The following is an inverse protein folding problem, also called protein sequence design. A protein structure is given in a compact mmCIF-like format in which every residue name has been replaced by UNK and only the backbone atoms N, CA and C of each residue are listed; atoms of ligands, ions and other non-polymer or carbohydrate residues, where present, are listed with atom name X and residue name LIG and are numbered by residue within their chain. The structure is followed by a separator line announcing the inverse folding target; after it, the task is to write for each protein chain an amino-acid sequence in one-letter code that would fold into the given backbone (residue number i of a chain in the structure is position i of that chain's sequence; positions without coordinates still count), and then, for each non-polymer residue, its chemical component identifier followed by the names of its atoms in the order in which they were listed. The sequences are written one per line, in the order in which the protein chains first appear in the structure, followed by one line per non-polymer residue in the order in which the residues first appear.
data_IF_436466590882
#
_entry.id   IF_436466590882
#
_cell.length_a   1.000
_cell.length_b   1.000
_cell.length_c   1.000
_cell.angle_alpha   90.00
_cell.angle_beta   90.00
_cell.angle_gamma   90.00
#
_symmetry.space_group_name_H-M   'P 1'
#
loop_
_entity.id
_entity.type
_entity.pdbx_description
1 polymer ?
#
# COMPACT_ATOMS: atom_id res chain seq x y z
N UNK A 1 -28.55 -30.08 -50.03
CA UNK A 1 -27.21 -29.08 -49.63
C UNK A 1 -28.18 -27.69 -48.48
N UNK A 2 -27.68 -28.31 -47.53
CA UNK A 2 -28.19 -27.14 -46.36
C UNK A 2 -27.14 -25.83 -46.13
N UNK A 3 -27.64 -24.67 -45.95
CA UNK A 3 -26.31 -23.62 -46.15
C UNK A 3 -25.06 -23.92 -44.79
N UNK A 4 -24.52 -23.56 -44.92
CA UNK A 4 -23.40 -22.99 -43.58
C UNK A 4 -23.53 -22.07 -42.58
N UNK A 5 -23.93 -21.59 -41.77
CA UNK A 5 -24.72 -20.65 -41.12
C UNK A 5 -23.06 -20.26 -40.72
N UNK A 6 -22.30 -19.47 -41.46
CA UNK A 6 -20.94 -19.00 -40.76
C UNK A 6 -21.03 -17.81 -39.57
N UNK A 7 -21.09 -18.88 -38.37
CA UNK A 7 -21.16 -17.80 -36.78
C UNK A 7 -20.05 -16.85 -36.60
N UNK A 8 -20.73 -15.56 -37.15
CA UNK A 8 -19.88 -14.67 -37.22
C UNK A 8 -19.57 -13.96 -35.64
N UNK A 9 -19.58 -14.81 -34.51
CA UNK A 9 -19.52 -14.50 -33.61
C UNK A 9 -17.97 -14.14 -33.10
N UNK A 10 -16.56 -13.33 -33.65
CA UNK A 10 -16.15 -12.93 -32.47
C UNK A 10 -15.72 -13.14 -31.36
N UNK A 11 -15.10 -14.15 -30.81
CA UNK A 11 -15.03 -14.42 -29.20
C UNK A 11 -13.90 -13.06 -28.67
N UNK A 12 -15.28 -12.45 -28.57
CA UNK A 12 -14.56 -10.55 -27.27
C UNK A 12 -14.07 -11.53 -26.35
N UNK A 13 -12.55 -11.54 -26.00
CA UNK A 13 -12.13 -11.85 -24.83
C UNK A 13 -12.75 -11.34 -23.71
N UNK A 14 -13.39 -11.74 -22.68
CA UNK A 14 -13.63 -11.39 -21.44
C UNK A 14 -12.33 -11.01 -20.52
N UNK A 15 -11.33 -10.67 -21.41
CA UNK A 15 -10.51 -10.22 -20.26
C UNK A 15 -10.53 -8.69 -19.83
N UNK A 16 -11.35 -8.10 -19.06
CA UNK A 16 -10.95 -6.24 -19.06
C UNK A 16 -9.56 -5.88 -19.10
N UNK A 17 -9.68 -5.49 -20.15
CA UNK A 17 -8.50 -4.42 -20.72
C UNK A 17 -8.52 -3.30 -20.19
N UNK A 18 -8.31 -2.80 -19.06
CA UNK A 18 -8.28 -2.20 -18.41
C UNK A 18 -6.78 -1.15 -18.49
N UNK A 19 -6.72 -0.60 -19.71
CA UNK A 19 -5.25 0.05 -20.19
C UNK A 19 -5.06 1.04 -19.59
N UNK A 20 -5.19 1.37 -18.63
CA UNK A 20 -5.80 3.08 -17.97
C UNK A 20 -5.18 2.48 -16.54
N UNK A 21 -5.15 1.28 -16.05
CA UNK A 21 -4.36 1.24 -14.48
C UNK A 21 -2.62 0.84 -14.07
N UNK A 22 -2.24 1.92 -14.34
CA UNK A 22 -0.69 1.67 -14.12
C UNK A 22 -0.41 0.96 -12.47
N UNK A 23 -0.30 0.11 -12.48
CA UNK A 23 -0.10 -0.92 -11.59
C UNK A 23 0.95 -0.03 -10.63
N UNK A 24 2.12 -0.18 -11.66
CA UNK A 24 3.47 0.57 -10.79
C UNK A 24 3.34 1.92 -10.47
N UNK A 25 2.75 3.00 -11.01
CA UNK A 25 2.43 3.89 -10.76
C UNK A 25 1.37 4.23 -9.33
N UNK A 26 0.24 3.04 -9.37
CA UNK A 26 -0.69 3.26 -8.15
C UNK A 26 0.34 2.67 -6.82
N UNK A 27 1.17 1.52 -6.63
CA UNK A 27 2.30 1.03 -5.68
C UNK A 27 3.28 1.97 -5.60
N UNK A 28 3.84 2.69 -6.48
CA UNK A 28 4.56 3.62 -5.66
C UNK A 28 4.11 5.17 -5.16
N UNK A 29 2.72 5.30 -5.73
CA UNK A 29 1.96 6.31 -4.80
C UNK A 29 1.18 6.07 -3.33
N UNK A 30 0.88 4.57 -3.24
CA UNK A 30 0.87 3.73 -2.51
C UNK A 30 2.05 4.22 -1.42
N UNK A 31 3.36 3.54 -1.76
CA UNK A 31 4.27 3.63 -1.13
C UNK A 31 5.10 4.93 -0.72
N UNK A 32 4.92 6.18 -0.85
CA UNK A 32 5.29 7.84 -0.67
C UNK A 32 3.97 7.33 0.48
N UNK A 33 2.62 7.47 -0.16
CA UNK A 33 1.78 7.78 0.97
C UNK A 33 1.80 7.61 2.59
N UNK A 34 2.77 6.18 2.44
CA UNK A 34 2.73 5.44 3.48
C UNK A 34 4.19 5.99 4.42
N UNK A 35 4.96 6.12 3.89
CA UNK A 35 6.17 6.62 4.50
C UNK A 35 5.89 8.03 4.68
N UNK A 36 5.21 8.97 4.51
CA UNK A 36 4.40 10.34 4.92
C UNK A 36 3.83 9.84 5.76
N UNK A 37 2.80 8.99 6.12
CA UNK A 37 1.83 8.46 7.83
C UNK A 37 3.10 8.06 8.26
N UNK A 38 3.84 7.29 7.96
CA UNK A 38 5.26 6.55 9.01
C UNK A 38 5.98 7.73 9.84
N UNK A 39 6.18 8.49 8.86
CA UNK A 39 7.16 10.15 9.42
C UNK A 39 6.08 10.99 10.61
N UNK A 40 4.60 11.32 9.93
CA UNK A 40 4.08 11.33 11.06
C UNK A 40 3.82 10.98 12.51
N UNK A 41 3.22 9.26 12.04
CA UNK A 41 3.34 8.37 13.59
C UNK A 41 4.90 8.80 14.16
N UNK A 42 5.80 8.78 13.66
CA UNK A 42 7.25 8.68 14.59
C UNK A 42 7.60 10.16 15.12
N UNK A 43 7.00 10.98 14.40
CA UNK A 43 6.54 12.70 15.29
C UNK A 43 6.11 12.36 16.30
N UNK A 44 4.76 12.04 16.05
CA UNK A 44 3.99 11.55 17.35
C UNK A 44 4.38 10.81 18.28
N UNK A 45 4.87 9.92 18.41
CA UNK A 45 6.39 9.47 19.47
C UNK A 45 6.73 10.03 19.91
N UNK A 46 7.97 11.14 19.44
CA UNK A 46 8.87 11.73 19.59
C UNK A 46 8.38 13.19 20.34
N UNK A 47 6.92 13.68 19.88
CA UNK A 47 6.17 14.55 21.01
C UNK A 47 5.67 14.12 21.69
N UNK A 48 4.91 12.78 21.75
CA UNK A 48 4.56 12.29 23.36
C UNK A 48 5.64 12.02 24.49
N UNK A 49 6.72 11.92 24.02
CA UNK A 49 7.92 11.73 24.75
C UNK A 49 8.32 12.81 25.33
N UNK A 50 8.46 13.74 24.42
CA UNK A 50 8.37 15.64 25.30
C UNK A 50 7.53 16.00 26.32
N UNK A 51 6.12 15.52 26.32
CA UNK A 51 5.21 15.92 27.10
C UNK A 51 5.72 15.67 28.40
N UNK A 52 5.39 16.97 29.46
CA UNK A 52 5.31 16.51 30.79
C UNK A 52 4.83 15.68 31.82
N UNK A 53 5.89 15.39 32.36
CA UNK A 53 5.08 14.53 33.01
C UNK A 53 3.81 14.30 33.87
N UNK A 54 2.99 13.86 33.44
CA UNK A 54 1.59 13.69 33.79
C UNK A 54 1.02 13.89 35.94
N UNK A 55 0.72 15.01 36.26
CA UNK A 55 0.40 15.40 37.49
C UNK A 55 -0.85 14.66 38.00
N UNK A 56 -1.98 14.25 37.65
CA UNK A 56 -3.21 14.33 37.79
C UNK A 56 -3.36 12.74 36.96
N UNK A 57 -4.39 11.60 37.87
CA UNK A 57 -4.58 10.45 37.23
C UNK A 57 -5.28 10.84 35.93
N UNK A 58 -6.02 11.46 35.47
CA UNK A 58 -6.70 12.27 34.63
C UNK A 58 -5.74 12.61 33.09
N UNK A 59 -4.33 12.98 33.82
CA UNK A 59 -3.42 13.16 32.64
C UNK A 59 -3.06 11.90 32.38
N UNK A 60 -2.73 11.13 33.14
CA UNK A 60 -1.62 10.01 33.12
C UNK A 60 -2.35 9.32 32.11
N UNK A 61 -3.91 8.88 31.99
CA UNK A 61 -4.58 8.29 31.25
C UNK A 61 -4.60 8.73 29.86
N UNK A 62 -4.82 10.37 29.55
CA UNK A 62 -4.63 10.72 28.37
C UNK A 62 -2.85 10.67 27.70
N UNK A 63 -2.06 10.88 28.29
CA UNK A 63 -0.48 10.18 28.38
C UNK A 63 -0.88 9.44 27.69
N UNK A 64 -0.81 8.05 28.29
CA UNK A 64 -0.62 6.69 27.93
C UNK A 64 -1.75 6.15 26.87
N UNK A 65 -2.79 6.84 26.51
CA UNK A 65 -3.55 6.36 25.65
C UNK A 65 -2.95 7.37 24.14
N UNK A 66 -2.56 8.73 23.86
CA UNK A 66 -1.46 9.21 23.19
C UNK A 66 -0.22 8.43 22.48
N UNK A 67 0.07 8.22 23.97
CA UNK A 67 1.47 6.85 23.80
C UNK A 67 1.23 5.62 23.00
N UNK A 68 0.57 4.77 23.57
CA UNK A 68 -0.27 4.11 22.83
C UNK A 68 -0.73 3.80 21.61
N UNK A 69 -1.35 4.89 21.36
CA UNK A 69 -1.87 5.24 19.49
C UNK A 69 -0.47 5.57 18.92
N UNK A 70 -0.01 6.41 19.32
CA UNK A 70 1.45 6.79 18.53
C UNK A 70 2.14 5.59 18.18
N UNK A 71 2.74 4.37 19.03
CA UNK A 71 3.34 3.71 19.07
C UNK A 71 2.67 2.73 18.22
N UNK A 72 1.20 1.96 18.12
CA UNK A 72 0.34 1.34 17.56
C UNK A 72 0.85 2.04 16.05
N UNK A 73 0.17 2.92 15.75
CA UNK A 73 0.23 3.66 14.38
C UNK A 73 1.54 3.60 13.47
N UNK A 74 3.20 4.26 14.47
CA UNK A 74 4.33 3.92 13.72
C UNK A 74 4.91 2.17 13.21
N UNK A 75 3.97 1.15 14.45
CA UNK A 75 4.38 -0.28 13.81
C UNK A 75 3.54 -0.35 13.03
N UNK A 76 2.19 -0.12 13.20
CA UNK A 76 1.32 -0.32 11.93
C UNK A 76 1.62 -0.07 10.26
N UNK A 77 2.38 1.24 10.42
CA UNK A 77 2.54 1.90 8.96
C UNK A 77 4.01 1.50 8.69
N UNK A 78 4.52 1.25 9.35
CA UNK A 78 6.44 0.03 9.17
C UNK A 78 6.02 -1.07 9.03
N UNK A 79 4.99 -1.67 9.25
CA UNK A 79 4.61 -3.29 8.62
C UNK A 79 4.20 -2.83 7.46
N UNK A 80 3.49 -2.01 7.14
CA UNK A 80 2.44 -1.77 6.12
C UNK A 80 3.65 -1.16 4.97
N UNK A 81 4.74 -0.34 5.27
CA UNK A 81 5.57 -0.13 4.06
C UNK A 81 6.50 -0.91 4.14
N UNK A 82 7.12 -2.25 4.94
CA UNK A 82 7.80 -3.45 4.17
C UNK A 82 6.79 -3.97 3.60
N UNK A 83 5.41 -4.24 3.39
CA UNK A 83 5.01 -4.98 3.14
C UNK A 83 4.66 -4.65 1.44
N UNK A 84 4.39 -2.97 1.35
CA UNK A 84 4.70 -2.11 0.25
C UNK A 84 5.57 -2.83 -0.73
N UNK A 85 7.16 -2.07 0.32
CA UNK A 85 8.27 -2.48 -0.41
C UNK A 85 8.22 -4.32 -1.00
N UNK A 86 8.10 -4.75 -0.38
CA UNK A 86 7.71 -6.12 -0.75
C UNK A 86 7.00 -6.52 -2.46
N UNK A 87 5.52 -6.01 -2.21
CA UNK A 87 5.07 -6.29 -3.55
C UNK A 87 5.49 -5.41 -5.10
N UNK A 88 6.01 -4.03 -4.55
CA UNK A 88 7.12 -3.27 -5.36
C UNK A 88 8.08 -3.93 -6.45
N UNK A 89 8.72 -4.57 -5.19
CA UNK A 89 9.72 -5.66 -5.71
C UNK A 89 9.28 -6.73 -6.36
N UNK A 90 8.35 -7.52 -6.08
CA UNK A 90 8.18 -8.74 -6.47
C UNK A 90 7.56 -8.42 -8.26
N UNK A 91 6.82 -6.99 -8.07
CA UNK A 91 6.05 -6.58 -9.85
C UNK A 91 7.27 -6.19 -10.81
N UNK A 92 8.27 -5.58 -10.13
CA UNK A 92 9.51 -5.44 -10.62
C UNK A 92 10.05 -6.58 -11.33
N UNK A 93 10.48 -7.57 -10.56
CA UNK A 93 10.93 -9.01 -10.68
C UNK A 93 10.18 -9.85 -12.12
N UNK A 94 8.81 -9.63 -11.77
CA UNK A 94 7.92 -10.07 -13.04
C UNK A 94 8.06 -9.57 -14.16
N UNK A 95 8.19 -8.08 -14.32
CA UNK A 95 8.73 -7.25 -15.28
C UNK A 95 9.57 -7.46 -16.19
N UNK A 96 10.46 -7.53 -15.63
CA UNK A 96 12.19 -8.02 -16.34
C UNK A 96 12.21 -9.51 -16.43
N UNK A 97 11.66 -10.22 -15.63
CA UNK A 97 11.44 -11.67 -15.96
C UNK A 97 10.24 -12.04 -17.61
N UNK A 98 9.17 -11.30 -17.61
CA UNK A 98 8.62 -10.90 -19.02
C UNK A 98 9.29 -10.14 -20.18
N UNK A 99 10.34 -8.94 -19.45
CA UNK A 99 10.83 -8.71 -20.60
C UNK A 99 11.72 -9.60 -21.32
N UNK A 100 12.84 -10.51 -20.38
CA UNK A 100 13.53 -11.44 -20.86
C UNK A 100 12.96 -12.80 -21.75
N UNK A 101 11.92 -12.85 -21.25
CA UNK A 101 11.03 -13.96 -22.30
C UNK A 101 10.21 -13.57 -23.24
N UNK A 102 9.98 -12.08 -23.81
CA UNK A 102 10.01 -11.52 -25.01
C UNK A 102 10.96 -11.01 -26.14
N UNK A 103 12.55 -10.94 -25.61
CA UNK A 103 13.58 -11.13 -26.80
C UNK A 103 13.71 -12.56 -26.67
#
# INVERSE_FOLDING_TARGET
MKPSHRSTQIRVSNEAQNSNFEATTALENLRAEVIEIEALARAAEAAADALPAPTTDRQRLVFGRIQSLATKTSQQTSASLHFANAQVAALAAQMVVRRKAAR
#
